data_IF_067004542733
#
_entry.id   IF_067004542733
#
_cell.length_a   1.000
_cell.length_b   1.000
_cell.length_c   1.000
_cell.angle_alpha   90.00
_cell.angle_beta   90.00
_cell.angle_gamma   90.00
#
_symmetry.space_group_name_H-M   'P 1'
#
loop_
_entity.id
_entity.type
_entity.pdbx_description
1 polymer ?
#
# COMPACT_ATOMS: atom_id res chain seq x y z
N UNK A 1 -10.51 57.22 3.86
CA UNK A 1 -10.34 56.12 2.65
C UNK A 1 -11.69 55.37 2.23
N UNK A 2 -11.66 54.98 0.79
CA UNK A 2 -12.65 54.93 0.27
C UNK A 2 -13.10 53.38 0.23
N UNK A 3 -14.04 52.75 0.88
CA UNK A 3 -14.67 51.38 1.22
C UNK A 3 -13.86 50.49 -0.07
N UNK A 4 -13.86 51.10 -1.26
CA UNK A 4 -13.33 50.25 -2.62
C UNK A 4 -12.36 50.02 -2.51
N UNK A 5 -11.19 50.58 -2.07
CA UNK A 5 -10.01 50.93 -1.76
C UNK A 5 -9.21 50.38 -1.12
N UNK A 6 -10.10 49.61 0.41
CA UNK A 6 -10.26 49.07 0.83
C UNK A 6 -10.24 47.62 0.84
N UNK A 7 -11.67 46.98 0.03
CA UNK A 7 -11.94 46.52 -0.50
C UNK A 7 -10.91 45.57 -1.48
N UNK A 8 -9.67 46.24 -2.16
CA UNK A 8 -8.73 46.34 -3.63
C UNK A 8 -7.82 45.75 -2.65
N UNK A 9 -7.70 46.39 -1.69
CA UNK A 9 -6.24 45.80 -0.62
C UNK A 9 -5.82 44.78 -0.76
N UNK A 10 -7.52 44.41 0.27
CA UNK A 10 -8.21 42.70 1.01
C UNK A 10 -7.89 41.92 0.22
N UNK A 11 -8.48 42.26 -1.35
CA UNK A 11 -8.67 40.93 -2.35
C UNK A 11 -7.41 40.96 -2.58
N UNK A 12 -6.06 42.29 -3.34
CA UNK A 12 -4.95 41.83 -3.55
C UNK A 12 -4.14 41.20 -2.15
N UNK A 13 -4.02 40.91 -1.04
CA UNK A 13 -3.66 40.76 0.08
C UNK A 13 -3.44 38.87 0.09
N UNK A 14 -5.03 38.81 -0.28
CA UNK A 14 -5.32 37.43 -0.45
C UNK A 14 -5.13 36.43 -1.49
N UNK A 15 -4.94 37.05 -2.57
CA UNK A 15 -4.27 36.57 -4.03
C UNK A 15 -2.97 36.87 -3.96
N UNK A 16 -1.95 37.41 -2.81
CA UNK A 16 -0.50 37.58 -2.99
C UNK A 16 -0.54 36.21 -1.84
N UNK A 17 -1.10 35.92 -0.99
CA UNK A 17 -1.42 35.08 -0.16
C UNK A 17 -1.48 33.75 -0.81
N UNK A 18 -2.59 33.51 -1.25
CA UNK A 18 -2.86 32.16 -2.23
C UNK A 18 -1.75 31.98 -3.33
N UNK A 19 -1.29 32.57 -3.87
CA UNK A 19 0.16 32.48 -5.00
C UNK A 19 1.24 31.85 -3.95
N UNK A 20 1.38 32.77 -2.78
CA UNK A 20 2.66 32.33 -2.18
C UNK A 20 1.97 30.76 -1.45
N UNK A 21 1.05 30.78 -0.99
CA UNK A 21 0.77 29.27 -0.60
C UNK A 21 1.01 28.22 -1.51
N UNK A 22 0.38 28.32 -2.51
CA UNK A 22 0.56 27.35 -3.71
C UNK A 22 1.75 26.90 -4.48
N UNK A 23 3.20 27.57 -4.13
CA UNK A 23 4.25 27.72 -4.50
C UNK A 23 4.92 26.91 -3.55
N UNK A 24 4.48 27.13 -1.85
CA UNK A 24 4.82 26.34 -0.98
C UNK A 24 4.50 25.21 -0.98
N UNK A 25 2.99 24.65 -1.35
CA UNK A 25 2.73 23.48 -1.62
C UNK A 25 2.87 22.55 -2.75
N UNK A 26 3.12 23.41 -3.97
CA UNK A 26 3.77 22.33 -5.39
C UNK A 26 5.14 22.54 -5.26
N UNK A 27 6.15 23.21 -4.37
CA UNK A 27 7.24 23.73 -4.35
C UNK A 27 8.18 23.13 -3.02
N UNK A 28 8.19 22.27 -2.75
CA UNK A 28 8.97 21.91 -2.18
C UNK A 28 9.37 20.23 -2.06
N UNK A 29 10.34 19.83 -3.34
CA UNK A 29 11.10 18.16 -2.95
C UNK A 29 11.90 18.23 -1.98
N UNK A 30 10.27 17.70 -0.89
CA UNK A 30 11.06 17.24 0.23
C UNK A 30 10.71 15.42 0.17
N UNK A 31 11.59 14.79 0.33
CA UNK A 31 11.97 13.54 0.43
C UNK A 31 11.85 12.62 -0.51
N UNK A 32 12.70 11.57 -0.95
CA UNK A 32 13.33 10.84 -1.75
C UNK A 32 13.47 10.61 -3.29
N UNK A 33 13.75 12.12 -3.72
CA UNK A 33 14.75 11.67 -4.79
C UNK A 33 16.23 10.93 -4.39
N UNK A 34 16.67 9.80 -4.35
CA UNK A 34 17.31 9.07 -4.31
C UNK A 34 18.35 10.17 -6.12
N UNK A 35 19.95 10.50 -5.50
CA UNK A 35 20.97 10.73 -6.38
C UNK A 35 20.74 9.88 -7.27
N UNK A 36 20.95 10.26 -8.89
CA UNK A 36 21.12 9.55 -9.97
C UNK A 36 22.22 9.07 -10.03
N UNK A 37 21.79 7.32 -9.50
CA UNK A 37 23.62 6.49 -9.50
C UNK A 37 24.19 6.54 -11.10
N UNK A 38 25.22 7.28 -11.05
CA UNK A 38 26.13 7.41 -12.07
C UNK A 38 26.04 5.28 -12.08
N UNK A 39 25.27 4.92 -13.52
CA UNK A 39 25.30 3.46 -14.13
C UNK A 39 27.00 3.53 -14.26
N UNK A 40 27.64 2.69 -13.14
CA UNK A 40 28.87 1.90 -13.36
C UNK A 40 28.77 0.17 -14.36
N UNK A 41 29.34 0.60 -15.97
CA UNK A 41 29.22 -0.78 -16.55
C UNK A 41 28.90 -1.93 -15.72
N UNK A 42 27.35 -2.42 -16.53
CA UNK A 42 27.25 -3.46 -15.86
C UNK A 42 27.78 -4.58 -16.05
N UNK A 43 28.89 -5.00 -15.48
CA UNK A 43 29.65 -6.49 -16.29
C UNK A 43 28.28 -7.56 -15.99
N UNK A 44 27.76 -7.86 -16.35
CA UNK A 44 27.05 -9.44 -16.48
C UNK A 44 27.92 -10.24 -15.89
N UNK A 45 28.11 -10.71 -14.79
CA UNK A 45 28.49 -12.22 -14.51
C UNK A 45 27.25 -12.92 -14.19
N UNK A 46 26.82 -14.00 -14.97
CA UNK A 46 26.01 -14.96 -14.77
C UNK A 46 26.14 -15.20 -13.20
N UNK A 47 25.75 -14.93 -12.04
CA UNK A 47 25.95 -15.49 -10.22
C UNK A 47 24.94 -16.85 -10.38
N UNK A 48 25.86 -17.68 -10.81
CA UNK A 48 25.07 -18.73 -10.67
C UNK A 48 25.67 -18.81 -8.92
N UNK A 49 23.79 -18.53 -8.42
CA UNK A 49 23.75 -18.77 -7.04
C UNK A 49 24.20 -20.33 -6.72
N UNK A 50 25.33 -20.72 -6.97
CA UNK A 50 25.63 -21.92 -5.87
C UNK A 50 25.10 -22.20 -4.98
N UNK A 51 23.96 -23.64 -4.49
CA UNK A 51 23.46 -23.50 -3.22
C UNK A 51 24.35 -23.89 -2.15
N UNK A 52 24.93 -23.40 -1.35
CA UNK A 52 25.65 -23.72 0.09
C UNK A 52 25.38 -22.96 1.19
N UNK A 53 24.12 -22.96 1.91
CA UNK A 53 24.73 -22.72 3.56
C UNK A 53 24.65 -21.55 3.96
N UNK A 54 24.09 -20.65 3.22
CA UNK A 54 23.98 -18.91 3.26
C UNK A 54 22.42 -18.79 3.80
N UNK A 55 22.55 -17.91 5.04
CA UNK A 55 20.59 -17.57 5.48
C UNK A 55 20.50 -16.91 4.40
N UNK A 56 18.58 -17.22 3.95
CA UNK A 56 18.24 -16.39 3.27
C UNK A 56 17.83 -14.78 4.09
N UNK A 57 18.45 -13.76 3.91
CA UNK A 57 18.69 -12.55 3.97
C UNK A 57 16.60 -12.00 4.25
N UNK A 58 16.38 -11.98 2.72
CA UNK A 58 14.40 -11.84 2.67
C UNK A 58 13.73 -12.49 3.60
N UNK A 59 14.11 -13.65 4.50
CA UNK A 59 13.34 -14.53 4.78
C UNK A 59 13.51 -13.36 6.14
N UNK A 60 14.79 -13.69 7.07
CA UNK A 60 15.23 -12.86 8.06
C UNK A 60 15.36 -11.77 8.14
N UNK A 61 15.07 -10.57 7.24
CA UNK A 61 14.75 -9.41 7.28
C UNK A 61 12.93 -9.26 7.75
N UNK A 62 12.07 -10.19 7.45
CA UNK A 62 10.70 -10.30 7.82
C UNK A 62 10.54 -11.21 8.89
N UNK A 63 11.07 -12.39 9.12
CA UNK A 63 10.68 -13.36 10.38
C UNK A 63 12.11 -13.61 10.79
N UNK A 64 11.85 -14.37 12.53
CA UNK A 64 12.73 -14.47 13.43
C UNK A 64 13.34 -16.09 12.62
N UNK A 65 14.39 -16.14 12.86
CA UNK A 65 15.51 -17.55 12.79
C UNK A 65 14.72 -18.25 13.22
N UNK A 66 13.99 -19.13 12.34
CA UNK A 66 13.51 -20.57 13.23
C UNK A 66 12.38 -20.42 13.56
N UNK A 67 11.67 -19.41 13.36
CA UNK A 67 10.34 -19.50 13.59
C UNK A 67 9.44 -19.61 12.87
N UNK A 68 7.75 -20.33 13.31
CA UNK A 68 7.06 -20.81 12.34
C UNK A 68 7.11 -20.07 10.64
N UNK A 69 6.99 -18.90 10.79
CA UNK A 69 6.86 -17.98 9.48
C UNK A 69 8.10 -18.35 8.59
N UNK A 70 9.33 -18.27 9.18
CA UNK A 70 10.89 -18.61 8.63
C UNK A 70 10.71 -19.96 7.70
N UNK A 71 10.57 -21.02 8.62
CA UNK A 71 10.20 -21.96 7.48
C UNK A 71 8.83 -22.40 7.13
N UNK A 72 7.87 -21.43 6.91
CA UNK A 72 6.79 -21.06 6.07
C UNK A 72 7.04 -20.40 4.81
N UNK A 73 7.39 -19.53 4.63
CA UNK A 73 8.32 -18.33 3.62
C UNK A 73 9.40 -19.57 2.98
N UNK A 74 10.14 -20.20 3.97
CA UNK A 74 11.50 -20.92 2.64
C UNK A 74 10.57 -22.09 2.13
N UNK A 75 9.22 -22.73 2.71
CA UNK A 75 8.61 -23.47 1.51
C UNK A 75 7.98 -22.88 0.69
N UNK A 76 7.17 -21.84 1.10
CA UNK A 76 6.46 -20.68 -0.35
C UNK A 76 8.09 -20.47 -1.42
N UNK A 77 9.27 -20.14 -0.90
CA UNK A 77 10.13 -19.99 -2.18
C UNK A 77 10.72 -21.40 -2.63
N UNK A 78 10.53 -22.58 -2.14
CA UNK A 78 10.72 -23.71 -2.40
C UNK A 78 9.71 -24.12 -3.66
N UNK A 79 8.96 -23.63 -3.49
CA UNK A 79 7.36 -23.83 -4.55
C UNK A 79 7.28 -23.24 -5.65
N UNK A 80 7.97 -21.49 -5.44
CA UNK A 80 8.07 -20.88 -6.14
C UNK A 80 9.29 -20.26 -6.13
N UNK A 81 10.01 -20.76 -7.56
CA UNK A 81 11.24 -19.53 -7.49
C UNK A 81 11.49 -18.45 -7.68
N UNK A 82 10.22 -17.49 -7.86
CA UNK A 82 10.04 -16.09 -8.45
C UNK A 82 9.82 -15.65 -6.78
N UNK A 83 9.23 -16.55 -6.00
CA UNK A 83 8.74 -15.42 -4.99
C UNK A 83 10.04 -14.82 -4.10
N UNK A 84 9.55 -13.64 -3.83
CA UNK A 84 9.92 -12.82 -3.10
C UNK A 84 9.15 -12.45 -1.64
N UNK A 85 9.64 -12.05 -0.29
CA UNK A 85 9.02 -12.35 0.75
C UNK A 85 8.59 -10.25 0.67
N UNK A 86 9.35 -9.62 0.14
CA UNK A 86 9.18 -8.46 -0.06
C UNK A 86 7.75 -8.12 -1.08
N UNK A 87 7.45 -8.89 -2.25
CA UNK A 87 6.67 -8.81 -3.28
C UNK A 87 5.27 -9.11 -2.32
N UNK A 88 5.72 -10.50 -1.75
CA UNK A 88 4.31 -10.85 -1.13
C UNK A 88 3.80 -10.26 -0.24
N UNK A 89 4.66 -8.95 0.58
CA UNK A 89 3.83 -8.43 2.10
C UNK A 89 3.25 -7.41 1.30
N UNK A 90 4.07 -6.67 -0.05
CA UNK A 90 3.46 -5.60 -0.66
C UNK A 90 1.58 -6.06 -1.31
N UNK A 91 1.94 -6.87 -2.05
CA UNK A 91 0.75 -7.73 -2.44
C UNK A 91 -0.47 -8.11 -1.71
N UNK A 92 -0.29 -8.49 -0.30
CA UNK A 92 -0.91 -8.57 0.75
C UNK A 92 -1.64 -7.78 1.40
N UNK A 93 -0.83 -6.77 1.12
CA UNK A 93 -1.42 -5.17 1.92
C UNK A 93 -2.43 -4.62 0.82
N UNK A 94 -2.00 -4.91 -0.35
CA UNK A 94 -3.46 -4.55 -1.61
C UNK A 94 -4.66 -5.46 -2.16
N UNK A 95 -4.28 -6.87 -0.90
CA UNK A 95 -5.19 -7.77 -1.33
C UNK A 95 -6.67 -7.47 -0.26
N UNK A 96 -6.00 -6.98 0.56
CA UNK A 96 -6.32 -6.93 2.18
C UNK A 96 -7.12 -5.85 2.17
N UNK A 97 -6.74 -4.36 1.19
CA UNK A 97 -7.69 -3.41 1.48
C UNK A 97 -8.67 -3.72 0.57
N UNK A 98 -8.42 -4.21 -0.52
CA UNK A 98 -9.56 -5.12 -1.74
C UNK A 98 -10.77 -5.58 -1.34
N UNK A 99 -10.10 -6.73 -0.42
CA UNK A 99 -11.13 -7.47 0.33
C UNK A 99 -11.91 -6.96 1.52
N UNK A 100 -11.55 -5.65 2.39
CA UNK A 100 -11.95 -5.20 2.91
C UNK A 100 -13.08 -4.37 3.38
N UNK A 101 -12.67 -3.21 1.16
CA UNK A 101 -13.82 -2.55 0.84
C UNK A 101 -14.85 -3.30 -0.16
N UNK A 102 -14.22 -4.18 -0.62
CA UNK A 102 -15.31 -5.12 -1.14
C UNK A 102 -16.66 -5.37 -0.45
N UNK A 103 -15.72 -5.74 1.54
CA UNK A 103 -16.60 -6.30 2.29
C UNK A 103 -17.85 -4.93 2.62
N UNK A 104 -17.11 -3.66 2.93
CA UNK A 104 -17.70 -2.77 3.61
C UNK A 104 -18.70 -2.33 2.40
N UNK A 105 -18.05 -2.24 0.98
CA UNK A 105 -19.78 -1.75 0.05
C UNK A 105 -20.43 -2.97 0.16
N UNK A 106 -20.05 -3.82 0.48
CA UNK A 106 -21.20 -5.25 0.31
C UNK A 106 -21.79 -5.47 -0.90
N UNK A 107 -20.43 -5.69 -1.69
CA UNK A 107 -20.03 -6.34 -3.02
C UNK A 107 -18.51 -7.40 -2.54
N UNK A 108 -18.70 -8.51 -2.70
CA UNK A 108 -17.47 -8.80 -3.09
C UNK A 108 -17.10 -10.28 -3.72
N UNK A 109 -17.90 -9.81 -4.94
CA UNK A 109 -17.85 -10.30 -6.40
C UNK A 109 -16.03 -10.94 -7.16
N UNK A 110 -15.50 -9.54 -7.42
CA UNK A 110 -14.70 -9.65 -7.22
C UNK A 110 -13.34 -10.15 -6.58
N UNK A 111 -13.45 -10.26 -5.43
CA UNK A 111 -12.60 -11.01 -4.43
C UNK A 111 -13.05 -12.54 -3.89
N UNK A 112 -14.19 -12.82 -4.54
CA UNK A 112 -14.24 -14.34 -4.39
C UNK A 112 -13.07 -15.30 -4.03
N UNK A 113 -12.29 -15.05 -5.09
CA UNK A 113 -10.79 -15.89 -5.78
C UNK A 113 -10.34 -15.74 -4.75
N UNK A 114 -10.07 -14.96 -3.48
CA UNK A 114 -8.98 -14.03 -2.70
C UNK A 114 -9.32 -14.91 -1.72
N UNK A 115 -10.60 -15.39 -1.66
CA UNK A 115 -11.24 -16.12 -0.28
C UNK A 115 -11.63 -17.04 0.14
N UNK A 116 -11.56 -18.15 1.32
CA UNK A 116 -12.04 -19.13 1.47
C UNK A 116 -13.69 -19.58 0.88
N UNK A 117 -14.37 -20.80 0.97
CA UNK A 117 -15.42 -20.78 0.75
C UNK A 117 -16.50 -20.12 2.02
N UNK A 118 -15.69 -20.60 3.33
CA UNK A 118 -15.79 -20.22 4.22
C UNK A 118 -15.91 -18.84 5.07
N UNK A 119 -15.03 -18.04 4.48
CA UNK A 119 -15.27 -16.54 4.75
C UNK A 119 -16.31 -15.63 3.94
N UNK A 120 -16.47 -16.29 2.24
CA UNK A 120 -17.76 -15.93 1.55
C UNK A 120 -19.32 -16.30 2.31
N UNK A 121 -19.10 -17.47 2.78
CA UNK A 121 -20.22 -17.57 3.59
C UNK A 121 -20.46 -16.87 4.71
N UNK A 122 -19.57 -16.25 5.78
CA UNK A 122 -19.72 -15.30 6.44
C UNK A 122 -19.78 -14.30 5.82
N UNK A 123 -19.37 -13.52 4.68
CA UNK A 123 -19.53 -12.12 4.44
C UNK A 123 -20.53 -12.18 3.80
N UNK A 124 -21.50 -12.64 2.49
CA UNK A 124 -22.62 -12.75 2.11
C UNK A 124 -23.68 -12.79 3.59
N UNK A 125 -23.60 -13.48 4.31
CA UNK A 125 -24.29 -13.92 5.27
C UNK A 125 -24.67 -12.04 6.13
N UNK A 126 -23.20 -11.51 6.45
CA UNK A 126 -23.64 -10.07 7.29
C UNK A 126 -23.64 -9.13 6.24
N UNK A 127 -23.65 -9.00 5.29
CA UNK A 127 -24.07 -7.97 3.84
C UNK A 127 -25.92 -8.30 3.76
N UNK A 128 -25.62 -9.53 3.49
CA UNK A 128 -27.41 -9.62 3.59
C UNK A 128 -28.13 -9.06 4.86
N UNK A 129 -27.43 -9.19 5.79
CA UNK A 129 -28.60 -9.01 7.29
C UNK A 129 -28.64 -7.61 7.07
N UNK A 130 -27.17 -6.66 6.93
CA UNK A 130 -27.19 -5.12 6.81
C UNK A 130 -27.97 -4.63 5.75
N UNK A 131 -28.52 -5.58 4.40
CA UNK A 131 -29.32 -5.21 3.56
C UNK A 131 -30.74 -5.13 3.35
N UNK A 132 -31.21 -6.44 4.18
CA UNK A 132 -32.45 -6.35 5.13
C UNK A 132 -32.90 -5.52 6.20
N UNK A 133 -31.99 -4.94 7.34
CA UNK A 133 -31.95 -3.64 7.93
C UNK A 133 -32.07 -2.39 7.24
N UNK A 134 -31.83 -2.46 6.04
CA UNK A 134 -31.67 -0.92 5.41
C UNK A 134 -30.82 -0.03 5.35
N UNK A 135 -29.80 -0.58 5.90
CA UNK A 135 -28.35 -0.05 6.36
C UNK A 135 -27.37 -0.19 5.05
N UNK A 136 -27.23 1.14 5.19
CA UNK A 136 -25.47 1.64 3.99
C UNK A 136 -24.64 1.84 4.76
N UNK A 137 -23.20 1.78 4.25
CA UNK A 137 -21.96 1.65 5.36
C UNK A 137 -21.45 2.41 4.20
N UNK A 138 -20.59 3.65 4.25
CA UNK A 138 -20.17 4.79 3.84
C UNK A 138 -18.33 4.41 4.57
N UNK A 139 -17.66 3.52 3.80
CA UNK A 139 -16.39 3.26 4.44
C UNK A 139 -15.10 3.94 3.46
N UNK A 140 -13.73 4.79 4.11
CA UNK A 140 -12.90 4.86 3.34
C UNK A 140 -11.36 4.45 3.73
N UNK A 141 -10.52 3.94 2.91
CA UNK A 141 -9.24 2.97 3.52
C UNK A 141 -8.45 4.08 3.43
N UNK A 142 -7.74 4.76 4.78
CA UNK A 142 -6.60 5.52 5.19
C UNK A 142 -5.40 4.34 5.38
N UNK A 143 -5.03 3.53 4.64
CA UNK A 143 -4.06 2.51 5.14
C UNK A 143 -3.72 2.21 6.30
N UNK A 144 -2.98 1.19 6.33
CA UNK A 144 -2.12 0.13 7.44
C UNK A 144 -0.90 0.77 7.75
N UNK A 145 -0.75 0.82 9.24
CA UNK A 145 0.38 1.36 9.77
C UNK A 145 1.62 0.19 9.96
N UNK A 146 2.71 0.83 9.37
CA UNK A 146 3.69 -0.79 9.29
C UNK A 146 3.98 -0.27 11.32
N UNK A 147 4.28 -1.86 11.16
CA UNK A 147 4.48 -1.93 12.52
C UNK A 147 5.97 -2.49 12.60
#
# INVERSE_FOLDING_TARGET
MSPAIIELLVLAGIAIFLIMRLRNVLGTREGFEKPAVQEAPKAERPSFKVIEGGEDADILDNAEKGSATAEALALMKQRDSNFTVNDFLAGSKYAYEMILMAFENGNIDDVRDFISEEIEDVFDQVIEDRKSKGLVIEAEYLGTRET
#
